data_IF_905755614947
#
_entry.id   IF_905755614947
#
_cell.length_a   1.000
_cell.length_b   1.000
_cell.length_c   1.000
_cell.angle_alpha   90.00
_cell.angle_beta   90.00
_cell.angle_gamma   90.00
#
_symmetry.space_group_name_H-M   'P 1'
#
loop_
_entity.id
_entity.type
_entity.pdbx_description
1 polymer ?
#
# COMPACT_ATOMS: atom_id res chain seq x y z
N UNK A 1 8.82 -4.59 -14.24
CA UNK A 1 7.87 -4.28 -13.25
C UNK A 1 6.43 -4.88 -13.81
N UNK A 2 6.26 -5.27 -12.62
CA UNK A 2 4.48 -6.24 -12.73
C UNK A 2 3.56 -4.84 -11.77
N UNK A 3 2.32 -4.76 -12.84
CA UNK A 3 1.50 -4.05 -12.03
C UNK A 3 0.04 -4.82 -11.55
N UNK A 4 -0.99 -4.67 -10.55
CA UNK A 4 -1.93 -5.04 -10.51
C UNK A 4 -3.43 -3.88 -9.94
N UNK A 5 -4.35 -3.87 -10.52
CA UNK A 5 -5.30 -2.64 -10.01
C UNK A 5 -6.53 -3.88 -10.47
N UNK A 6 -7.65 -3.02 -9.72
CA UNK A 6 -8.94 -3.20 -9.46
C UNK A 6 -9.95 -2.48 -11.08
N UNK A 7 -9.33 -1.39 -11.44
CA UNK A 7 -9.63 -0.31 -12.53
C UNK A 7 -9.32 -1.04 -13.53
N UNK A 8 -9.71 -1.32 -14.85
CA UNK A 8 -9.45 -2.02 -16.27
C UNK A 8 -9.04 -0.34 -16.72
N UNK A 9 -9.30 1.01 -17.01
CA UNK A 9 -9.32 1.87 -17.15
C UNK A 9 -7.80 2.58 -16.07
N UNK A 10 -7.39 2.24 -15.25
CA UNK A 10 -6.36 2.43 -14.65
C UNK A 10 -4.79 1.90 -15.28
N UNK A 11 -5.46 0.18 -15.40
CA UNK A 11 -4.47 -0.88 -16.02
C UNK A 11 -4.54 0.24 -17.39
N UNK A 12 -5.17 0.13 -18.25
CA UNK A 12 -5.09 0.84 -19.90
C UNK A 12 -4.23 2.22 -19.61
N UNK A 13 -4.17 2.81 -18.62
CA UNK A 13 -3.16 4.27 -18.63
C UNK A 13 -1.95 3.60 -18.28
N UNK A 14 -1.48 2.64 -17.98
CA UNK A 14 -0.72 2.28 -17.32
C UNK A 14 0.31 1.23 -17.91
N UNK A 15 -0.65 0.89 -19.30
CA UNK A 15 -0.25 0.03 -20.33
C UNK A 15 0.54 0.78 -21.41
N UNK A 16 -0.04 2.49 -21.41
CA UNK A 16 0.55 3.44 -22.25
C UNK A 16 1.64 4.63 -22.10
N UNK A 17 2.16 3.71 -20.51
CA UNK A 17 3.14 4.18 -19.93
C UNK A 17 4.87 3.20 -20.42
N UNK A 18 4.41 2.09 -21.48
CA UNK A 18 5.37 0.82 -22.09
C UNK A 18 6.58 0.88 -21.04
N UNK A 19 6.31 0.73 -19.65
CA UNK A 19 7.36 0.27 -18.49
C UNK A 19 6.79 -1.17 -17.77
N UNK A 20 5.90 -1.26 -17.93
CA UNK A 20 5.45 -2.78 -17.24
C UNK A 20 5.51 -3.85 -18.27
N UNK A 21 5.94 -4.98 -17.47
CA UNK A 21 6.41 -6.23 -18.31
C UNK A 21 5.00 -7.15 -18.29
N UNK A 22 4.09 -7.01 -16.90
CA UNK A 22 2.91 -7.42 -16.79
C UNK A 22 2.08 -6.75 -15.90
N UNK A 23 0.99 -6.63 -16.54
CA UNK A 23 0.01 -5.97 -15.83
C UNK A 23 -1.48 -6.92 -15.43
N UNK A 24 -2.06 -6.87 -14.77
CA UNK A 24 -3.22 -7.82 -14.28
C UNK A 24 -4.40 -7.21 -13.82
N UNK A 25 -5.87 -7.26 -13.98
CA UNK A 25 -7.20 -6.69 -13.59
C UNK A 25 -7.04 -8.15 -12.04
N UNK A 26 -6.64 -7.86 -10.86
CA UNK A 26 -6.39 -8.91 -9.62
C UNK A 26 -6.63 -7.78 -8.55
N UNK A 27 -7.11 -8.55 -7.09
CA UNK A 27 -7.29 -7.47 -5.69
C UNK A 27 -5.67 -8.28 -5.20
N UNK A 28 -5.40 -7.55 -4.72
CA UNK A 28 -3.87 -7.54 -4.22
C UNK A 28 -4.10 -8.68 -3.35
N UNK A 29 -4.48 -8.62 -2.41
CA UNK A 29 -4.48 -9.97 -1.56
C UNK A 29 -4.61 -11.47 -2.38
N UNK A 30 -5.75 -11.07 -3.23
CA UNK A 30 -5.61 -12.67 -4.33
C UNK A 30 -3.87 -12.83 -5.20
N UNK A 31 -3.81 -11.75 -5.29
CA UNK A 31 -2.46 -12.17 -6.37
C UNK A 31 -0.91 -11.81 -5.21
N UNK A 32 -1.16 -11.26 -3.99
CA UNK A 32 0.06 -11.49 -2.95
C UNK A 32 -0.02 -13.28 -2.72
N UNK A 33 -1.08 -14.02 -2.62
CA UNK A 33 -1.54 -15.34 -2.09
C UNK A 33 -1.12 -16.21 -3.04
N UNK A 34 -1.00 -15.65 -4.43
CA UNK A 34 -1.30 -16.74 -5.18
C UNK A 34 -0.05 -16.99 -6.38
N UNK A 35 0.80 -15.92 -6.65
CA UNK A 35 1.61 -15.61 -7.53
C UNK A 35 3.36 -15.88 -6.47
N UNK A 36 3.88 -16.40 -7.55
CA UNK A 36 5.66 -16.79 -6.96
C UNK A 36 6.12 -15.22 -6.82
N UNK A 37 6.48 -14.58 -5.65
CA UNK A 37 6.77 -13.37 -5.19
C UNK A 37 8.56 -13.22 -5.27
N UNK A 38 9.36 -12.41 -6.17
CA UNK A 38 10.12 -12.13 -5.91
C UNK A 38 10.67 -11.22 -6.16
N UNK A 39 10.45 -10.15 -5.41
CA UNK A 39 10.42 -8.84 -5.64
C UNK A 39 11.40 -8.10 -4.89
N UNK A 40 12.17 -7.05 -5.03
CA UNK A 40 12.75 -6.08 -4.19
C UNK A 40 11.92 -4.69 -3.90
N UNK A 41 11.36 -4.44 -4.32
CA UNK A 41 10.33 -3.25 -4.19
C UNK A 41 8.91 -3.79 -4.64
N UNK A 42 8.19 -3.14 -3.48
CA UNK A 42 6.70 -3.12 -3.40
C UNK A 42 6.24 -1.88 -3.38
N UNK A 43 5.43 -1.41 -4.19
CA UNK A 43 4.92 0.17 -4.53
C UNK A 43 3.58 0.02 -4.53
N UNK A 44 2.79 1.25 -3.38
CA UNK A 44 1.33 1.09 -3.29
C UNK A 44 1.55 2.54 -2.91
N UNK A 45 0.82 3.64 -4.12
CA UNK A 45 -0.05 4.72 -3.58
C UNK A 45 -1.04 4.85 -3.72
N UNK A 46 -1.89 5.66 -3.29
CA UNK A 46 -3.16 5.70 -3.25
C UNK A 46 -3.95 4.61 -3.26
N UNK A 47 -4.05 3.14 -3.11
CA UNK A 47 -4.27 2.00 -3.04
C UNK A 47 -4.85 1.41 -1.73
N UNK A 48 -4.04 1.80 -0.62
CA UNK A 48 -4.34 1.07 0.79
C UNK A 48 -5.57 2.05 1.47
N UNK A 49 -6.01 3.08 1.07
CA UNK A 49 -6.58 4.20 1.43
C UNK A 49 -8.35 3.71 0.65
N UNK A 50 -7.88 2.20 0.31
CA UNK A 50 -9.63 0.66 -0.63
C UNK A 50 -9.34 0.03 0.40
N UNK A 51 -7.95 -0.25 1.26
CA UNK A 51 -7.97 -1.58 2.21
C UNK A 51 -7.66 -0.65 3.38
N UNK A 52 -8.54 -1.50 4.34
CA UNK A 52 -9.13 -1.28 6.15
C UNK A 52 -7.87 -1.77 6.49
N UNK A 53 -8.12 -3.34 6.88
CA UNK A 53 -6.91 -3.90 7.31
C UNK A 53 -5.73 -4.34 6.17
N UNK A 54 -4.35 -4.10 6.88
CA UNK A 54 -3.44 -3.99 5.95
C UNK A 54 -2.70 -5.33 6.67
N UNK A 55 -3.49 -6.50 7.58
CA UNK A 55 -2.87 -7.65 8.19
C UNK A 55 -2.02 -8.55 6.70
N UNK A 56 -3.26 -8.53 5.99
CA UNK A 56 -3.07 -9.62 5.19
C UNK A 56 -1.78 -9.39 4.22
N UNK A 57 -1.65 -7.94 3.32
CA UNK A 57 -0.86 -7.62 2.74
C UNK A 57 0.53 -8.17 2.86
N UNK A 58 0.86 -7.24 4.95
CA UNK A 58 2.11 -7.63 5.20
C UNK A 58 2.42 -8.80 5.61
N UNK A 59 1.59 -9.60 5.87
CA UNK A 59 1.69 -11.15 6.22
C UNK A 59 2.10 -12.12 5.24
N UNK A 60 1.66 -11.66 3.98
CA UNK A 60 1.58 -12.08 2.61
C UNK A 60 3.31 -11.66 1.88
N UNK A 61 3.29 -10.56 1.70
CA UNK A 61 4.45 -10.22 1.44
C UNK A 61 5.38 -10.55 2.40
N UNK A 62 5.80 -10.78 3.74
CA UNK A 62 6.86 -11.11 4.42
C UNK A 62 6.68 -12.60 4.41
N UNK A 63 5.96 -13.36 3.94
CA UNK A 63 6.08 -14.63 4.11
C UNK A 63 6.43 -15.09 2.72
N UNK A 64 5.50 -14.75 1.96
CA UNK A 64 6.05 -15.60 0.10
C UNK A 64 7.00 -14.75 -0.25
N UNK A 65 7.47 -13.65 -0.21
CA UNK A 65 8.43 -12.94 -1.25
C UNK A 65 9.59 -13.71 -0.71
N UNK A 66 10.67 -13.86 -2.15
CA UNK A 66 11.76 -14.87 -1.74
C UNK A 66 13.01 -14.08 -1.54
N UNK A 67 12.94 -13.05 -1.85
CA UNK A 67 14.17 -11.90 -1.72
C UNK A 67 13.49 -10.75 -0.74
N UNK A 68 14.79 -10.55 0.19
CA UNK A 68 14.67 -9.29 0.90
C UNK A 68 14.26 -8.21 0.09
N UNK A 69 13.53 -6.94 0.76
CA UNK A 69 13.23 -6.02 -0.05
C UNK A 69 12.49 -4.78 0.83
N UNK A 70 11.74 -3.95 -0.07
CA UNK A 70 11.22 -2.52 0.73
C UNK A 70 9.55 -2.92 0.15
N UNK A 71 9.57 -2.00 0.98
CA UNK A 71 7.63 -1.57 0.98
C UNK A 71 7.77 0.03 0.89
N UNK A 72 7.17 0.29 -0.20
CA UNK A 72 7.15 2.06 -0.12
C UNK A 72 5.18 2.29 -0.12
N UNK A 73 4.87 2.95 0.61
CA UNK A 73 3.50 3.23 0.12
C UNK A 73 2.88 4.85 1.45
N UNK A 74 1.40 5.00 0.53
CA UNK A 74 1.37 5.94 1.21
C UNK A 74 -0.70 6.00 1.67
N UNK A 75 -0.96 6.12 2.64
CA UNK A 75 -1.92 6.10 3.62
C UNK A 75 -3.21 7.48 3.88
N UNK A 76 -4.12 7.44 3.71
CA UNK A 76 -4.65 8.80 4.43
C UNK A 76 -3.99 8.66 6.18
N UNK A 77 -4.13 9.87 6.72
CA UNK A 77 -3.63 9.51 7.79
C UNK A 77 -4.51 9.80 9.14
N UNK A 78 -4.77 9.09 10.18
CA UNK A 78 -5.32 9.77 11.35
C UNK A 78 -4.61 9.46 12.73
N UNK A 79 -4.86 10.27 13.88
CA UNK A 79 -4.39 10.12 14.77
C UNK A 79 -5.11 9.07 15.98
N UNK A 80 -6.53 8.25 15.35
CA UNK A 80 -7.16 7.55 15.95
C UNK A 80 -6.29 6.31 16.27
N UNK A 81 -6.37 5.59 16.79
CA UNK A 81 -5.78 4.36 17.09
C UNK A 81 -6.48 3.17 16.18
N UNK A 82 -5.28 2.13 15.45
CA UNK A 82 -5.88 1.57 14.23
C UNK A 82 -6.15 2.12 12.93
N UNK A 83 -7.24 1.67 11.94
CA UNK A 83 -7.43 2.40 11.04
C UNK A 83 -9.19 2.72 10.82
N UNK A 84 -9.48 3.71 9.96
CA UNK A 84 -11.02 4.21 10.33
C UNK A 84 -11.69 4.30 9.21
N UNK A 85 -12.99 3.99 8.81
CA UNK A 85 -13.85 4.13 7.69
C UNK A 85 -14.58 5.71 7.77
N UNK A 86 -13.66 6.55 6.85
CA UNK A 86 -13.97 7.47 7.24
C UNK A 86 -15.40 8.14 6.52
N UNK A 87 -15.94 9.06 6.57
CA UNK A 87 -17.49 9.71 5.55
C UNK A 87 -16.86 9.77 4.16
N UNK A 88 -15.88 10.03 3.75
CA UNK A 88 -15.33 9.92 2.36
C UNK A 88 -15.78 8.44 1.41
N UNK A 89 -16.11 7.35 2.34
CA UNK A 89 -15.84 5.61 2.27
C UNK A 89 -14.13 5.39 2.06
N UNK A 90 -13.39 6.23 2.56
CA UNK A 90 -11.77 5.55 1.93
C UNK A 90 -11.03 5.45 3.61
N UNK A 91 -10.05 4.28 3.99
CA UNK A 91 -9.94 4.31 5.44
C UNK A 91 -8.90 5.21 5.27
N UNK A 92 -8.46 5.54 6.85
CA UNK A 92 -7.54 6.38 6.94
C UNK A 92 -6.86 5.62 7.86
N UNK A 93 -5.29 5.66 7.94
CA UNK A 93 -4.61 4.48 9.00
C UNK A 93 -3.62 5.51 10.15
N UNK A 94 -3.26 5.09 11.14
CA UNK A 94 -2.74 5.64 11.95
C UNK A 94 -1.14 4.93 11.82
N UNK A 95 -0.06 6.16 12.16
CA UNK A 95 1.14 5.50 12.80
C UNK A 95 1.33 4.18 12.95
N UNK A 96 0.52 4.65 14.05
CA UNK A 96 0.77 3.26 15.50
C UNK A 96 -0.12 1.98 15.00
N UNK A 97 -0.84 2.07 14.02
CA UNK A 97 -1.20 0.69 13.24
C UNK A 97 -0.15 -0.18 12.35
N UNK A 98 0.31 0.96 12.08
CA UNK A 98 1.58 0.55 10.88
C UNK A 98 2.64 0.12 11.42
N UNK A 99 3.08 0.92 12.73
CA UNK A 99 4.05 0.20 13.57
C UNK A 99 3.92 -1.33 14.37
N UNK A 100 3.05 -1.33 14.65
CA UNK A 100 2.22 -2.17 15.03
C UNK A 100 2.20 -3.89 13.76
N UNK A 101 2.05 -3.51 12.46
CA UNK A 101 1.94 -4.38 11.71
C UNK A 101 3.61 -5.06 11.71
N UNK A 102 4.35 -3.54 11.69
CA UNK A 102 5.66 -3.69 11.41
C UNK A 102 6.56 -4.33 12.72
N UNK A 103 6.28 -4.69 13.68
CA UNK A 103 6.39 -5.47 14.94
C UNK A 103 6.01 -6.54 14.88
N UNK A 104 4.95 -6.78 14.41
CA UNK A 104 4.54 -8.32 14.25
C UNK A 104 4.84 -9.23 13.44
N UNK A 105 5.39 -8.48 11.96
CA UNK A 105 6.01 -9.24 11.31
C UNK A 105 7.50 -9.00 11.06
N UNK A 106 7.88 -8.46 11.53
CA UNK A 106 9.35 -8.32 11.55
C UNK A 106 10.01 -7.37 10.39
N UNK A 107 9.18 -6.19 10.17
CA UNK A 107 9.58 -4.74 9.06
C UNK A 107 10.02 -3.98 10.13
N UNK A 108 11.22 -3.33 9.19
CA UNK A 108 11.97 -2.04 9.80
C UNK A 108 11.11 -0.98 9.23
N UNK A 109 10.34 0.02 10.37
CA UNK A 109 10.42 1.54 9.50
C UNK A 109 11.52 2.26 9.38
N UNK A 110 11.84 2.29 7.96
CA UNK A 110 13.15 3.06 7.70
C UNK A 110 12.39 4.66 7.18
N UNK A 111 11.34 4.96 7.29
CA UNK A 111 11.41 6.04 7.29
C UNK A 111 9.79 6.06 6.79
N UNK A 112 9.46 7.76 7.97
CA UNK A 112 7.97 8.23 7.65
C UNK A 112 7.66 10.04 7.50
N UNK A 113 6.56 9.84 6.93
CA UNK A 113 6.67 11.50 6.97
C UNK A 113 4.92 11.53 7.02
N UNK A 114 4.34 12.59 7.33
CA UNK A 114 3.18 13.15 7.86
C UNK A 114 3.13 14.31 7.00
N UNK A 115 2.23 14.41 5.45
CA UNK A 115 2.32 15.54 4.59
C UNK A 115 1.08 15.52 3.84
N UNK A 116 0.75 16.42 3.25
CA UNK A 116 -0.44 17.29 2.50
C UNK A 116 -0.13 15.79 1.22
N UNK A 117 -1.21 15.06 0.87
CA UNK A 117 -1.12 14.04 -0.25
C UNK A 117 -1.71 15.06 -1.81
N UNK A 118 -2.41 15.14 -0.86
CA UNK A 118 -3.72 15.73 -2.22
C UNK A 118 -4.69 16.98 -1.77
N UNK A 119 -4.97 17.62 -2.32
CA UNK A 119 -6.12 18.85 -2.24
C UNK A 119 -7.81 18.19 -2.67
N UNK A 120 -8.47 18.01 -2.08
CA UNK A 120 -10.17 17.76 -2.24
C UNK A 120 -11.45 18.93 -2.06
N UNK A 121 -11.86 19.64 -2.84
CA UNK A 121 -12.55 20.70 -2.17
C UNK A 121 -12.29 21.77 -1.56
N UNK A 122 -10.68 21.55 -1.83
CA UNK A 122 -10.39 22.99 -1.09
C UNK A 122 -9.65 22.41 0.22
N UNK A 123 -9.68 21.47 0.81
CA UNK A 123 -9.02 20.79 2.10
C UNK A 123 -7.58 20.08 1.66
N UNK A 124 -6.91 20.32 2.40
CA UNK A 124 -5.86 19.40 2.19
C UNK A 124 -5.81 17.66 2.99
N UNK A 125 -5.46 16.44 2.78
CA UNK A 125 -5.85 15.21 2.98
C UNK A 125 -4.61 15.03 3.26
N UNK A 126 -4.57 15.08 4.66
CA UNK A 126 -3.29 14.71 5.11
C UNK A 126 -2.84 13.07 5.25
N UNK A 127 -1.65 12.85 4.62
CA UNK A 127 -1.50 11.65 3.97
C UNK A 127 -0.30 10.91 5.11
N UNK A 128 0.33 9.70 5.66
CA UNK A 128 1.30 9.19 5.71
C UNK A 128 2.18 8.57 4.66
N UNK A 129 3.29 8.84 4.06
CA UNK A 129 4.27 8.00 4.03
C UNK A 129 5.35 7.62 4.30
N UNK A 130 5.33 5.87 3.87
CA UNK A 130 6.39 5.19 4.59
C UNK A 130 6.91 4.00 3.72
N UNK A 131 8.38 4.00 4.44
CA UNK A 131 9.36 3.02 3.73
C UNK A 131 9.93 2.13 4.85
N UNK A 132 9.38 0.93 4.37
CA UNK A 132 9.76 -0.40 5.32
C UNK A 132 10.81 -1.48 4.81
N UNK A 133 11.54 -1.58 5.16
CA UNK A 133 12.66 -2.92 4.79
C UNK A 133 11.77 -4.41 5.44
N UNK A 134 12.28 -4.96 4.72
CA UNK A 134 12.06 -6.55 5.25
C UNK A 134 12.84 -7.76 4.77
#
# INVERSE_FOLDING_TARGET
IEGIDLSNSMLEQARNKNIYNKLEHRDIVEYLSTEDLDFNYFISTDVFIYVGDLFDVFRLIKSRNKSRGKIAFSTEHTDKDGFVLEKSGRYSHSKKYIESLCEKFDYKLSYFKKTDLKKIRGKFIIGGLYLLDF
#
